data_IF_501360933748
#
_entry.id   IF_501360933748
#
_cell.length_a   1.000
_cell.length_b   1.000
_cell.length_c   1.000
_cell.angle_alpha   90.00
_cell.angle_beta   90.00
_cell.angle_gamma   90.00
#
_symmetry.space_group_name_H-M   'P 1'
#
loop_
_entity.id
_entity.type
_entity.pdbx_description
1 polymer ?
#
# COMPACT_ATOMS: atom_id res chain seq x y z
N UNK A 1 -25.27 -13.43 -6.31
CA UNK A 1 -24.70 -13.84 -5.11
C UNK A 1 -23.07 -13.65 -4.87
N UNK A 2 -22.59 -13.36 -3.86
CA UNK A 2 -20.74 -13.05 -3.66
C UNK A 2 -20.27 -14.47 -3.60
N UNK A 3 -19.61 -14.74 -4.81
CA UNK A 3 -18.65 -15.84 -4.47
C UNK A 3 -17.55 -15.88 -2.71
N UNK A 4 -18.20 -16.11 -1.91
CA UNK A 4 -17.35 -15.99 -0.36
C UNK A 4 -16.29 -17.16 -0.39
N UNK A 5 -15.47 -16.91 -0.74
CA UNK A 5 -13.76 -18.28 -1.04
C UNK A 5 -13.93 -18.04 0.62
N UNK A 6 -14.02 -19.36 0.90
CA UNK A 6 -13.44 -19.72 2.15
C UNK A 6 -12.07 -19.49 2.78
N UNK A 7 -11.94 -18.82 3.47
CA UNK A 7 -10.03 -18.55 3.46
C UNK A 7 -9.30 -20.35 3.83
N UNK A 8 -8.06 -20.25 3.69
CA UNK A 8 -7.74 -21.02 3.81
C UNK A 8 -7.38 -21.63 4.94
N UNK A 9 -6.82 -22.58 5.04
CA UNK A 9 -6.90 -23.46 7.04
C UNK A 9 -8.60 -23.72 7.15
N UNK A 10 -9.87 -23.34 6.25
CA UNK A 10 -10.94 -23.86 6.49
C UNK A 10 -11.70 -24.65 5.80
N UNK A 11 -12.67 -25.38 5.77
CA UNK A 11 -13.78 -26.15 5.09
C UNK A 11 -14.84 -26.42 5.57
N UNK A 12 -15.85 -26.58 4.85
CA UNK A 12 -17.20 -26.81 4.94
C UNK A 12 -17.71 -28.06 5.21
N UNK A 13 -18.12 -28.92 6.87
CA UNK A 13 -18.45 -29.96 7.04
C UNK A 13 -19.85 -29.60 7.26
N UNK A 14 -21.18 -29.98 6.88
CA UNK A 14 -22.17 -30.13 7.41
C UNK A 14 -23.15 -29.07 7.43
N UNK A 15 -22.58 -28.27 6.58
CA UNK A 15 -23.40 -26.91 6.48
C UNK A 15 -22.39 -25.55 7.53
N UNK A 16 -21.54 -26.23 8.44
CA UNK A 16 -20.91 -25.29 9.40
C UNK A 16 -19.53 -25.19 8.80
N UNK A 17 -19.01 -24.21 9.29
CA UNK A 17 -17.11 -23.65 8.66
C UNK A 17 -16.73 -24.43 10.03
N UNK A 18 -15.96 -25.11 9.28
CA UNK A 18 -14.45 -25.95 10.33
C UNK A 18 -13.20 -25.53 9.94
N UNK A 19 -12.41 -26.10 10.92
CA UNK A 19 -10.82 -25.72 10.49
C UNK A 19 -10.38 -27.10 10.20
N UNK A 20 -9.68 -26.63 8.86
CA UNK A 20 -9.11 -28.02 8.56
C UNK A 20 -8.02 -28.65 8.98
N UNK A 21 -7.76 -29.60 9.13
CA UNK A 21 -6.65 -30.06 9.90
C UNK A 21 -5.58 -30.15 9.00
N UNK A 22 -5.29 -30.26 7.93
CA UNK A 22 -4.18 -30.48 6.86
C UNK A 22 -3.71 -28.89 7.41
N UNK A 23 -4.56 -28.54 6.55
CA UNK A 23 -4.27 -26.46 6.23
C UNK A 23 -3.72 -25.69 7.54
N UNK A 24 -4.64 -26.37 9.16
CA UNK A 24 -4.56 -25.33 9.87
C UNK A 24 -3.11 -25.29 10.52
N UNK A 25 -2.17 -26.92 10.15
CA UNK A 25 -0.52 -26.82 10.63
C UNK A 25 -0.02 -25.57 9.71
N UNK A 26 -0.67 -25.42 8.56
CA UNK A 26 0.56 -24.30 7.52
C UNK A 26 -0.12 -22.98 7.95
N UNK A 27 -1.05 -22.58 8.31
CA UNK A 27 -1.40 -21.40 8.80
C UNK A 27 -0.77 -21.00 10.43
N UNK A 28 -0.63 -22.11 11.04
CA UNK A 28 0.24 -21.62 12.01
C UNK A 28 2.19 -21.38 11.84
N UNK A 29 2.40 -22.22 11.09
CA UNK A 29 3.49 -22.07 10.27
C UNK A 29 4.04 -20.72 9.69
N UNK A 30 2.73 -20.01 9.24
CA UNK A 30 3.18 -18.91 8.45
C UNK A 30 3.20 -17.68 9.58
N UNK A 31 2.27 -17.47 10.60
CA UNK A 31 2.20 -16.65 11.39
C UNK A 31 3.49 -17.23 12.37
N UNK A 32 4.52 -18.27 12.67
CA UNK A 32 5.47 -18.43 13.50
C UNK A 32 6.63 -18.16 12.64
N UNK A 33 6.52 -18.17 11.60
CA UNK A 33 7.98 -17.88 10.70
C UNK A 33 8.26 -16.72 10.51
N UNK A 34 6.82 -15.54 10.17
CA UNK A 34 6.69 -14.23 9.94
C UNK A 34 6.96 -14.00 11.49
N UNK A 35 6.60 -13.92 12.30
CA UNK A 35 7.10 -13.53 13.52
C UNK A 35 8.54 -13.97 13.86
N UNK A 36 9.10 -15.18 13.36
CA UNK A 36 10.55 -15.06 13.87
C UNK A 36 11.86 -14.12 13.01
N UNK A 37 10.84 -13.45 11.78
CA UNK A 37 11.43 -12.45 10.63
C UNK A 37 11.48 -12.92 9.30
N UNK A 38 11.24 -14.28 8.69
CA UNK A 38 10.99 -14.80 7.37
C UNK A 38 10.47 -13.85 6.70
N UNK A 39 10.77 -12.63 5.44
CA UNK A 39 10.02 -12.73 4.40
C UNK A 39 8.81 -13.43 4.35
N UNK A 40 7.76 -12.59 3.40
CA UNK A 40 6.80 -13.36 2.33
C UNK A 40 7.25 -14.33 1.35
N UNK A 41 8.15 -14.27 1.40
CA UNK A 41 8.49 -14.77 -0.51
C UNK A 41 9.58 -16.01 0.63
N UNK A 42 10.09 -16.39 1.46
CA UNK A 42 10.80 -17.13 1.75
C UNK A 42 9.74 -18.23 2.69
N UNK A 43 8.94 -17.88 3.06
CA UNK A 43 7.74 -18.32 3.98
C UNK A 43 6.88 -19.26 2.48
N UNK A 44 6.33 -18.46 1.44
CA UNK A 44 5.65 -19.01 0.35
C UNK A 44 6.57 -19.97 -0.61
N UNK A 45 7.90 -19.89 -0.34
CA UNK A 45 9.39 -20.99 -1.22
C UNK A 45 9.35 -22.05 0.03
N UNK A 46 8.94 -21.77 0.85
CA UNK A 46 9.06 -23.41 2.34
C UNK A 46 7.74 -24.05 2.40
N UNK A 47 7.04 -23.54 1.84
CA UNK A 47 5.48 -23.89 1.88
C UNK A 47 5.16 -24.96 0.49
N UNK A 48 5.63 -24.03 -1.07
CA UNK A 48 6.08 -25.09 -2.16
C UNK A 48 6.53 -26.20 -2.06
N UNK A 49 7.89 -25.53 -1.65
CA UNK A 49 8.91 -27.02 -1.46
C UNK A 49 8.49 -28.45 -0.79
N UNK A 50 7.64 -27.99 0.25
CA UNK A 50 7.26 -29.27 1.37
C UNK A 50 5.50 -29.41 0.88
N UNK A 51 5.31 -29.01 -0.64
CA UNK A 51 4.27 -29.51 -1.35
C UNK A 51 2.50 -29.26 -1.06
N UNK A 52 2.65 -28.37 0.06
CA UNK A 52 1.26 -28.25 0.38
C UNK A 52 0.72 -27.09 -0.74
N UNK A 53 -0.70 -27.69 -0.70
CA UNK A 53 -1.18 -27.18 -1.99
C UNK A 53 -2.16 -26.09 -1.38
N UNK A 54 -2.21 -24.83 -1.79
CA UNK A 54 -3.11 -23.56 -1.16
C UNK A 54 -4.48 -23.89 -1.74
N UNK A 55 -4.50 -24.50 -2.62
CA UNK A 55 -5.80 -25.00 -3.68
C UNK A 55 -5.70 -26.36 -4.54
N UNK A 56 -6.51 -27.05 -4.43
CA UNK A 56 -6.71 -27.85 -5.83
C UNK A 56 -5.98 -27.93 -7.10
N UNK A 57 -6.13 -26.59 -7.23
CA UNK A 57 -5.48 -26.19 -8.83
C UNK A 57 -3.96 -25.54 -8.49
N UNK A 58 -3.60 -25.14 -7.31
CA UNK A 58 -2.86 -24.45 -6.85
C UNK A 58 -1.70 -24.58 -6.37
N UNK A 59 -0.65 -25.39 -6.44
CA UNK A 59 0.00 -26.01 -5.70
C UNK A 59 1.48 -25.25 -5.67
N UNK A 60 1.50 -23.67 -6.14
CA UNK A 60 2.24 -23.19 -5.93
C UNK A 60 2.13 -22.10 -5.26
N UNK A 61 2.97 -22.01 -3.58
CA UNK A 61 2.36 -20.20 -2.86
C UNK A 61 3.48 -19.28 -3.76
N UNK A 62 2.78 -18.23 -3.35
CA UNK A 62 3.70 -16.76 -3.57
C UNK A 62 3.25 -15.95 -2.42
N UNK A 63 3.93 -14.66 -2.26
CA UNK A 63 3.86 -13.66 -1.40
C UNK A 63 2.77 -13.18 -0.51
N UNK A 64 1.72 -13.07 -1.99
CA UNK A 64 0.52 -12.63 -1.88
C UNK A 64 -0.19 -13.12 -0.80
N UNK A 65 -0.91 -14.91 -1.66
CA UNK A 65 -1.28 -15.68 -0.70
C UNK A 65 -0.99 -15.36 0.51
N UNK A 66 0.86 -15.36 1.08
CA UNK A 66 1.30 -15.46 2.62
C UNK A 66 0.51 -13.91 3.65
N UNK A 67 0.58 -13.23 2.50
CA UNK A 67 0.13 -11.28 3.00
C UNK A 67 -0.84 -11.69 3.06
N UNK A 68 -2.13 -11.92 2.52
CA UNK A 68 -3.49 -12.24 3.01
C UNK A 68 -3.74 -13.08 4.12
N UNK A 69 -2.74 -14.56 4.20
CA UNK A 69 -3.35 -15.10 5.28
C UNK A 69 -3.29 -14.19 6.73
N UNK A 70 -1.85 -13.45 6.27
CA UNK A 70 -1.37 -12.85 8.07
C UNK A 70 -2.10 -11.46 8.02
N UNK A 71 -2.86 -10.75 6.93
CA UNK A 71 -3.88 -9.95 7.57
C UNK A 71 -5.17 -10.29 7.58
N UNK A 72 -5.69 -11.60 7.89
CA UNK A 72 -7.29 -12.35 7.71
C UNK A 72 -7.10 -12.37 9.68
N UNK A 73 -8.13 -11.29 10.11
CA UNK A 73 -8.34 -11.75 11.47
C UNK A 73 -9.19 -12.75 11.63
N UNK A 74 -10.17 -13.44 10.93
CA UNK A 74 -10.41 -14.24 11.40
C UNK A 74 -10.43 -15.92 11.56
N UNK A 75 -8.94 -15.72 11.65
CA UNK A 75 -8.25 -16.74 12.18
C UNK A 75 -7.54 -16.70 13.64
N UNK A 76 -8.04 -15.30 14.38
CA UNK A 76 -8.52 -15.31 15.67
C UNK A 76 -9.72 -16.41 16.61
N UNK A 77 -10.93 -16.18 16.04
CA UNK A 77 -11.83 -16.93 15.55
C UNK A 77 -13.15 -15.81 15.74
N UNK A 78 -14.13 -16.19 15.32
CA UNK A 78 -14.98 -15.13 15.38
C UNK A 78 -16.79 -15.87 15.11
N UNK A 79 -17.66 -15.80 15.02
CA UNK A 79 -18.70 -16.38 15.75
C UNK A 79 -19.32 -17.38 14.31
N UNK A 80 -18.50 -17.25 12.96
CA UNK A 80 -18.54 -18.51 11.84
C UNK A 80 -17.60 -19.23 11.65
N UNK A 81 -15.96 -18.37 12.21
CA UNK A 81 -14.68 -19.55 11.82
C UNK A 81 -13.85 -19.56 13.53
N UNK A 82 -13.75 -20.89 13.78
CA UNK A 82 -13.39 -20.97 15.03
C UNK A 82 -11.91 -20.82 14.72
N UNK A 83 -11.29 -20.87 15.85
CA UNK A 83 -10.14 -20.22 16.11
C UNK A 83 -8.74 -20.92 15.79
N UNK A 84 -7.86 -20.38 14.80
CA UNK A 84 -6.70 -21.35 14.36
C UNK A 84 -5.43 -20.54 15.32
N UNK A 85 -5.70 -19.59 15.58
CA UNK A 85 -4.26 -18.19 16.56
C UNK A 85 -4.67 -17.74 16.97
N UNK A 86 -3.59 -17.45 18.54
CA UNK A 86 -4.39 -16.74 19.56
C UNK A 86 -4.02 -15.35 18.83
N UNK A 87 -5.05 -14.29 19.41
CA UNK A 87 -5.05 -12.55 19.34
C UNK A 87 -3.46 -12.10 19.44
N UNK A 88 -2.73 -12.45 20.31
CA UNK A 88 -1.71 -12.18 20.74
C UNK A 88 -0.36 -12.64 19.44
N UNK A 89 -0.70 -13.76 18.53
CA UNK A 89 0.22 -14.46 17.69
C UNK A 89 -0.15 -13.05 16.43
N UNK A 90 -1.63 -12.92 16.36
CA UNK A 90 -1.83 -12.33 15.31
C UNK A 90 -1.53 -10.50 15.27
N UNK A 91 -1.61 -10.13 16.61
CA UNK A 91 -1.08 -8.42 17.02
C UNK A 91 0.39 -8.87 16.59
N UNK A 92 1.29 -9.18 16.96
CA UNK A 92 2.60 -9.62 16.99
C UNK A 92 2.87 -9.93 15.38
N UNK A 93 2.59 -10.42 15.00
CA UNK A 93 2.85 -10.29 13.25
C UNK A 93 1.97 -9.31 12.92
N UNK A 94 0.96 -8.43 13.01
CA UNK A 94 0.34 -7.33 12.62
C UNK A 94 1.71 -6.28 12.72
N UNK A 95 1.66 -6.08 14.00
CA UNK A 95 3.31 -5.20 14.46
C UNK A 95 4.16 -5.18 13.54
N UNK A 96 4.52 -6.47 13.32
CA UNK A 96 6.01 -6.38 11.98
C UNK A 96 5.36 -5.87 10.73
N UNK A 97 4.35 -6.52 10.90
CA UNK A 97 3.65 -5.53 9.34
C UNK A 97 3.40 -4.02 9.14
N UNK A 98 2.89 -3.37 10.45
CA UNK A 98 3.03 -1.88 10.34
C UNK A 98 4.47 -1.49 10.27
N UNK A 99 5.23 -2.08 11.09
CA UNK A 99 6.58 -1.04 11.17
C UNK A 99 7.45 -1.47 9.69
N UNK A 100 7.06 -2.87 8.81
CA UNK A 100 7.80 -2.77 7.44
C UNK A 100 6.76 -2.19 6.61
N UNK A 101 5.49 -1.12 6.62
CA UNK A 101 4.70 -0.76 5.91
C UNK A 101 5.55 0.41 5.76
N UNK A 102 6.18 0.81 4.78
CA UNK A 102 7.06 2.23 4.14
C UNK A 102 5.21 3.18 3.96
N UNK A 103 5.50 3.94 4.96
CA UNK A 103 4.11 4.89 5.30
C UNK A 103 4.70 6.14 4.38
N UNK A 104 3.84 6.20 3.40
CA UNK A 104 4.07 7.32 2.31
C UNK A 104 3.77 8.64 3.51
N UNK A 105 4.73 9.81 3.14
CA UNK A 105 4.46 10.99 4.01
C UNK A 105 3.01 11.50 3.00
N UNK A 106 1.66 11.66 4.27
CA UNK A 106 0.54 12.28 3.66
C UNK A 106 0.76 13.81 3.06
N UNK A 107 1.66 14.47 3.30
CA UNK A 107 2.21 15.72 2.96
C UNK A 107 2.50 15.92 2.21
N UNK A 108 2.86 15.31 1.18
CA UNK A 108 2.78 15.22 -0.27
C UNK A 108 2.40 14.49 -0.95
N UNK A 109 1.39 13.46 -0.86
CA UNK A 109 -0.07 12.93 -1.30
C UNK A 109 -0.67 14.15 -2.37
N UNK A 110 -1.46 15.34 -2.09
CA UNK A 110 -1.25 16.18 -3.11
C UNK A 110 -0.65 16.41 -4.29
N UNK A 111 0.47 16.67 -4.39
CA UNK A 111 1.65 17.16 -4.97
C UNK A 111 1.72 16.11 -5.92
N UNK A 112 2.09 14.49 -5.33
CA UNK A 112 2.68 13.51 -6.17
C UNK A 112 2.36 12.57 -7.56
N UNK A 113 0.99 13.58 -7.81
CA UNK A 113 0.35 13.45 -9.22
C UNK A 113 0.92 14.83 -10.47
N UNK A 114 1.78 15.48 -9.54
CA UNK A 114 2.03 17.13 -10.28
C UNK A 114 3.43 17.46 -10.74
N UNK A 115 3.87 16.24 -9.96
CA UNK A 115 5.44 16.60 -10.06
C UNK A 115 5.72 15.90 -11.03
N UNK A 116 7.18 16.60 -11.66
CA UNK A 116 7.81 16.71 -13.28
C UNK A 116 9.10 16.39 -12.89
N UNK A 117 9.63 15.87 -13.94
CA UNK A 117 11.14 16.24 -14.18
C UNK A 117 11.60 16.99 -15.11
N UNK A 118 12.42 18.01 -14.21
CA UNK A 118 12.81 18.95 -14.68
C UNK A 118 14.04 18.61 -16.53
N UNK A 119 14.56 17.85 -16.11
CA UNK A 119 15.00 16.81 -17.47
C UNK A 119 14.42 16.76 -18.95
N UNK A 120 13.20 15.69 -18.81
CA UNK A 120 12.55 15.10 -19.42
C UNK A 120 11.00 15.56 -19.51
N UNK A 121 10.62 16.24 -18.87
CA UNK A 121 8.68 16.75 -18.58
C UNK A 121 8.41 15.47 -17.85
N UNK A 122 8.87 14.18 -17.42
CA UNK A 122 8.05 12.95 -17.65
C UNK A 122 7.63 13.29 -15.87
N UNK A 123 6.65 12.38 -15.81
CA UNK A 123 6.00 12.48 -14.11
C UNK A 123 7.53 11.62 -13.18
N UNK A 124 7.34 12.20 -11.88
CA UNK A 124 7.91 11.96 -10.98
C UNK A 124 7.55 11.24 -9.92
N UNK A 125 8.27 10.03 -9.21
CA UNK A 125 7.93 8.95 -8.39
C UNK A 125 9.07 9.24 -7.09
N UNK A 126 7.90 9.35 -6.08
CA UNK A 126 8.55 9.41 -4.53
C UNK A 126 9.06 8.20 -4.19
N UNK A 127 10.63 8.22 -3.86
CA UNK A 127 10.70 6.33 -3.20
C UNK A 127 11.15 7.01 -1.66
N UNK A 128 10.34 6.42 -1.15
CA UNK A 128 10.44 6.54 0.52
C UNK A 128 11.67 5.92 1.58
N UNK A 129 11.90 4.99 1.13
CA UNK A 129 13.22 4.65 1.87
C UNK A 129 14.45 5.07 1.79
N UNK A 130 14.64 6.02 0.37
CA UNK A 130 15.97 6.74 0.50
C UNK A 130 15.38 8.48 0.52
N UNK A 131 14.06 9.03 0.60
CA UNK A 131 13.40 10.03 0.38
C UNK A 131 14.11 10.88 -0.74
N UNK A 132 13.59 10.01 -2.04
CA UNK A 132 14.00 10.92 -2.89
C UNK A 132 13.01 10.96 -4.12
N UNK A 133 13.02 12.11 -4.96
CA UNK A 133 12.34 11.88 -6.57
C UNK A 133 13.24 11.39 -7.57
N UNK A 134 12.66 10.02 -7.99
CA UNK A 134 13.39 9.71 -9.35
C UNK A 134 12.12 9.61 -10.70
N UNK A 135 13.23 9.67 -11.57
CA UNK A 135 12.34 9.57 -13.00
C UNK A 135 12.56 8.42 -13.45
N UNK A 136 11.51 7.54 -14.19
CA UNK A 136 11.69 6.34 -14.71
C UNK A 136 12.33 6.55 -16.14
N UNK A 137 11.80 7.58 -16.75
CA UNK A 137 11.98 7.97 -17.85
C UNK A 137 13.93 8.19 -17.96
N UNK A 138 13.98 9.14 -17.61
CA UNK A 138 15.67 9.43 -17.83
C UNK A 138 16.47 9.36 -16.66
N UNK A 139 16.46 8.50 -16.21
CA UNK A 139 16.76 7.79 -14.39
C UNK A 139 17.36 8.67 -13.91
N UNK A 140 16.60 10.08 -13.58
CA UNK A 140 17.36 11.13 -12.54
C UNK A 140 16.62 11.21 -11.42
N UNK A 141 17.51 11.35 -10.38
CA UNK A 141 17.49 11.10 -9.14
C UNK A 141 17.23 12.59 -8.79
N UNK A 142 16.70 13.18 -7.53
CA UNK A 142 17.01 14.14 -6.79
C UNK A 142 17.92 13.86 -5.62
N UNK A 143 18.35 14.82 -5.00
CA UNK A 143 19.25 14.96 -3.33
C UNK A 143 18.10 14.21 -2.44
N UNK A 144 18.70 13.46 -1.45
CA UNK A 144 17.68 12.88 -0.21
C UNK A 144 16.94 14.43 0.18
N UNK A 145 15.49 14.44 0.66
CA UNK A 145 15.09 15.46 0.96
C UNK A 145 14.03 15.13 2.12
N UNK A 146 14.13 15.37 3.01
CA UNK A 146 12.27 15.05 3.69
C UNK A 146 11.29 15.74 3.33
N UNK A 147 10.02 14.75 3.55
CA UNK A 147 8.80 15.02 2.90
C UNK A 147 8.65 16.36 3.39
N UNK A 148 8.71 16.70 4.66
CA UNK A 148 7.89 17.84 4.93
C UNK A 148 8.88 18.91 4.65
N UNK A 149 9.79 19.12 4.80
CA UNK A 149 10.76 20.09 3.82
C UNK A 149 10.73 20.32 2.31
N UNK A 150 10.19 19.24 1.56
CA UNK A 150 9.81 19.42 0.30
C UNK A 150 8.05 20.53 0.33
N UNK A 151 7.96 19.83 1.02
CA UNK A 151 6.13 20.60 1.54
C UNK A 151 6.24 22.31 1.16
N UNK A 152 6.94 22.32 2.61
CA UNK A 152 7.31 23.40 3.01
C UNK A 152 8.27 24.56 1.55
N UNK A 153 8.96 24.06 1.13
CA UNK A 153 9.50 24.58 -0.23
C UNK A 153 8.37 24.74 -1.16
N UNK A 154 7.66 23.80 -1.23
CA UNK A 154 6.44 24.06 -2.80
C UNK A 154 5.67 24.67 -1.90
N UNK A 155 4.93 25.10 -0.95
CA UNK A 155 4.11 26.14 -0.40
C UNK A 155 4.66 27.42 -0.26
N UNK A 156 5.84 27.67 -0.45
CA UNK A 156 6.54 29.13 -0.17
C UNK A 156 6.93 29.57 -1.57
N UNK A 157 7.31 28.77 -2.41
CA UNK A 157 7.26 28.99 -4.11
C UNK A 157 6.03 29.55 -4.05
N UNK A 158 4.64 28.72 -4.11
CA UNK A 158 2.95 29.13 -4.09
C UNK A 158 3.06 30.15 -3.71
N UNK A 159 3.15 30.83 -2.30
CA UNK A 159 3.28 31.99 -1.74
C UNK A 159 3.87 32.99 -2.54
N UNK A 160 5.21 33.07 -3.02
CA UNK A 160 5.91 33.66 -3.70
C UNK A 160 5.27 34.52 -4.85
N UNK A 161 4.67 33.16 -5.66
CA UNK A 161 3.69 33.85 -7.10
C UNK A 161 2.58 33.73 -6.91
N UNK A 162 1.40 33.98 -6.11
CA UNK A 162 0.58 34.61 -5.58
C UNK A 162 0.89 36.08 -5.55
N UNK A 163 2.21 36.17 -4.84
CA UNK A 163 2.39 37.94 -4.74
C UNK A 163 3.39 38.28 -6.13
N UNK A 164 3.62 37.71 -6.72
CA UNK A 164 4.43 38.40 -8.40
C UNK A 164 3.45 37.36 -9.12
N UNK A 165 2.47 37.61 -9.13
CA UNK A 165 1.09 37.14 -10.42
C UNK A 165 1.65 37.58 -11.69
N UNK A 166 2.35 38.46 -12.50
CA UNK A 166 3.06 38.64 -13.62
C UNK A 166 4.16 37.29 -13.99
N UNK A 167 4.51 36.56 -12.90
CA UNK A 167 5.17 35.89 -13.29
C UNK A 167 4.63 34.39 -13.74
N UNK A 168 3.59 33.98 -13.71
CA UNK A 168 2.77 32.94 -14.22
C UNK A 168 2.03 33.37 -15.70
N UNK A 169 2.70 32.62 -16.38
CA UNK A 169 2.41 32.14 -17.61
C UNK A 169 1.47 31.50 -18.08
N UNK A 170 0.70 31.49 -18.76
CA UNK A 170 -0.26 30.43 -19.64
C UNK A 170 0.66 29.74 -20.34
N UNK A 171 0.59 28.03 -20.17
CA UNK A 171 1.51 27.76 -21.63
C UNK A 171 0.83 27.86 -22.85
N UNK A 172 1.74 28.36 -23.68
CA UNK A 172 1.43 28.78 -24.95
C UNK A 172 0.74 27.89 -25.66
N UNK A 173 -0.87 28.16 -25.98
CA UNK A 173 -1.42 27.64 -26.45
C UNK A 173 -2.74 26.01 -25.90
N UNK A 174 -3.55 27.01 -25.48
CA UNK A 174 -5.10 26.57 -25.13
C UNK A 174 -5.20 27.10 -23.75
N UNK A 175 -5.29 28.42 -23.30
CA UNK A 175 -6.03 28.93 -22.58
C UNK A 175 -7.29 29.14 -22.50
N UNK A 176 -8.42 28.19 -22.23
CA UNK A 176 -9.60 29.39 -22.17
C UNK A 176 -9.66 29.76 -20.61
N UNK A 177 -8.90 30.68 -20.09
CA UNK A 177 -8.34 31.18 -18.60
C UNK A 177 -10.15 31.44 -17.93
N UNK A 178 -11.31 31.92 -18.58
CA UNK A 178 -12.25 32.31 -18.41
C UNK A 178 -13.17 31.16 -16.95
N UNK A 179 -12.61 30.14 -17.50
CA UNK A 179 -13.58 29.34 -16.19
C UNK A 179 -12.88 28.77 -15.07
N UNK A 180 -11.61 29.44 -15.17
CA UNK A 180 -11.43 29.44 -13.23
C UNK A 180 -11.05 30.53 -12.44
N UNK A 181 -11.65 31.96 -13.13
CA UNK A 181 -12.33 33.05 -12.10
C UNK A 181 -13.28 32.66 -11.82
N UNK A 182 -13.85 32.24 -12.30
CA UNK A 182 -15.37 32.06 -11.98
C UNK A 182 -15.55 31.03 -10.46
N UNK A 183 -14.63 30.69 -10.25
CA UNK A 183 -15.22 29.49 -9.23
C UNK A 183 -14.44 30.17 -7.76
N UNK A 184 -14.03 31.11 -7.54
CA UNK A 184 -13.10 31.81 -6.34
C UNK A 184 -14.16 33.32 -6.13
N UNK A 185 -15.32 33.65 -6.71
CA UNK A 185 -15.78 34.85 -6.42
C UNK A 185 -17.45 34.28 -5.76
N UNK A 186 -17.34 33.76 -5.93
CA UNK A 186 -19.46 33.77 -5.25
C UNK A 186 -19.07 32.61 -3.68
N UNK A 187 -18.02 32.75 -3.00
CA UNK A 187 -17.91 31.82 -1.65
C UNK A 187 -17.26 32.77 -0.60
N UNK A 188 -17.91 34.37 -0.90
CA UNK A 188 -18.11 35.29 -0.16
C UNK A 188 -18.98 36.14 0.36
N UNK A 189 -20.09 35.43 -0.05
CA UNK A 189 -21.47 36.20 0.35
C UNK A 189 -22.67 35.36 0.65
N UNK A 190 -22.46 35.28 1.83
CA UNK A 190 -23.37 34.54 2.50
C UNK A 190 -23.15 33.91 3.94
#
# INVERSE_FOLDING_TARGET
>A
MKNRYLPFGYKIADGKIVADSEQVEAVRRIFDAYTAGQTFQQIADALSAQGIPYRSDASRWNKNMVSRILANADYCGTAEYPQIITAGQFEAAEQIRKSKTVTYSATLKPFRKDMHCGCCGARLYWHPKSNQWFCRECGMWSKPTQAEETFNSIVEKLRWLQQNPELIHPPAGKANVQSCLLYTSDAADE
#
